data_IF_433924461318
#
_entry.id   IF_433924461318
#
_cell.length_a   1.000
_cell.length_b   1.000
_cell.length_c   1.000
_cell.angle_alpha   90.00
_cell.angle_beta   90.00
_cell.angle_gamma   90.00
#
_symmetry.space_group_name_H-M   'P 1'
#
loop_
_entity.id
_entity.type
_entity.pdbx_description
1 polymer ?
#
# COMPACT_ATOMS: atom_id res chain seq x y z
N UNK A 1 17.71 0.41 2.59
CA UNK A 1 16.51 -0.09 3.24
C UNK A 1 16.09 0.35 4.83
N UNK A 2 17.02 -0.29 5.71
CA UNK A 2 16.31 -0.22 6.94
C UNK A 2 17.30 1.30 7.81
N UNK A 3 18.07 1.75 6.74
CA UNK A 3 18.41 3.31 7.20
C UNK A 3 17.96 3.99 6.88
N UNK A 4 17.62 3.93 5.24
CA UNK A 4 16.16 4.75 4.88
C UNK A 4 14.91 5.07 5.57
N UNK A 5 14.53 4.12 5.71
CA UNK A 5 13.05 4.25 6.58
C UNK A 5 13.53 4.62 8.27
N UNK A 6 14.52 4.24 8.90
CA UNK A 6 14.82 5.12 10.06
C UNK A 6 14.74 6.56 10.11
N UNK A 7 15.65 6.89 9.14
CA UNK A 7 15.24 8.58 8.40
C UNK A 7 14.10 9.09 8.59
N UNK A 8 13.17 8.12 7.64
CA UNK A 8 11.74 8.89 7.72
C UNK A 8 10.83 8.65 8.83
N UNK A 9 11.00 7.79 9.46
CA UNK A 9 10.04 7.29 11.07
C UNK A 9 10.82 7.26 12.19
N UNK A 10 12.34 7.81 12.59
CA UNK A 10 12.95 7.39 13.55
C UNK A 10 12.61 5.86 14.44
N UNK A 11 13.27 5.96 15.86
CA UNK A 11 12.92 4.91 16.41
C UNK A 11 11.46 3.89 15.93
N UNK A 12 10.68 4.35 16.23
CA UNK A 12 9.01 4.05 15.55
C UNK A 12 9.23 2.52 15.13
N UNK A 13 10.44 1.83 14.07
CA UNK A 13 10.29 0.89 13.46
C UNK A 13 10.49 -0.07 14.59
N UNK A 14 11.29 0.51 15.58
CA UNK A 14 12.14 -0.42 16.62
C UNK A 14 10.53 -0.83 17.94
N UNK A 15 9.33 -0.36 17.92
CA UNK A 15 8.26 -0.48 18.64
C UNK A 15 7.69 -1.77 18.39
N UNK A 16 7.83 -2.94 19.18
CA UNK A 16 7.02 -4.19 18.70
C UNK A 16 5.46 -3.97 18.61
N UNK A 17 5.24 -4.66 17.47
CA UNK A 17 3.70 -4.61 17.48
C UNK A 17 3.02 -3.66 16.75
N UNK A 18 3.65 -2.66 16.56
CA UNK A 18 3.40 -0.90 15.92
C UNK A 18 2.92 -1.77 14.39
N UNK A 19 2.37 -0.35 13.61
CA UNK A 19 2.06 -0.31 11.87
C UNK A 19 3.67 -0.58 11.72
N UNK A 20 4.29 0.71 12.12
CA UNK A 20 5.79 1.11 11.70
C UNK A 20 6.56 -0.07 11.59
N UNK A 21 6.99 -0.79 12.88
CA UNK A 21 7.38 -2.45 12.56
C UNK A 21 6.99 -3.53 11.50
N UNK A 22 6.10 -3.51 11.64
CA UNK A 22 5.02 -4.20 10.85
C UNK A 22 5.49 -4.05 9.36
N UNK A 23 5.30 -3.29 9.09
CA UNK A 23 5.71 -2.13 8.13
C UNK A 23 6.94 -2.84 7.91
N UNK A 24 7.85 -2.36 7.98
CA UNK A 24 9.47 -2.63 7.99
C UNK A 24 9.52 -4.15 7.78
N UNK A 25 9.13 -4.73 8.35
CA UNK A 25 8.90 -6.48 8.25
C UNK A 25 8.75 -7.01 6.92
N UNK A 26 7.30 -6.34 6.95
CA UNK A 26 7.02 -6.54 5.45
C UNK A 26 8.12 -6.49 4.74
N UNK A 27 8.74 -5.13 4.47
CA UNK A 27 9.71 -4.67 3.26
C UNK A 27 10.45 -5.42 3.21
N UNK A 28 11.15 -6.01 4.73
CA UNK A 28 12.20 -6.72 4.74
C UNK A 28 12.33 -8.26 4.21
N UNK A 29 11.34 -8.72 4.79
CA UNK A 29 11.22 -10.56 4.74
C UNK A 29 9.94 -10.67 4.28
N UNK A 30 9.11 -9.92 3.61
CA UNK A 30 7.70 -10.69 2.75
C UNK A 30 7.41 -10.13 1.74
N UNK A 31 7.71 -8.87 1.43
CA UNK A 31 7.06 -8.07 0.14
C UNK A 31 7.61 -8.61 -1.19
N UNK A 32 7.08 -9.45 -1.89
CA UNK A 32 7.28 -9.97 -3.01
C UNK A 32 7.91 -9.36 -4.65
N UNK A 33 8.05 -7.78 -4.70
CA UNK A 33 8.34 -7.55 -5.17
C UNK A 33 10.46 -7.08 -5.00
N UNK A 34 10.75 -7.61 -3.08
CA UNK A 34 11.77 -7.14 -3.21
C UNK A 34 12.95 -6.00 -3.83
N UNK A 35 12.06 -4.95 -3.76
CA UNK A 35 12.95 -3.47 -4.40
C UNK A 35 14.53 -3.59 -4.18
N UNK A 36 15.42 -3.51 -4.46
CA UNK A 36 16.73 -3.54 -4.12
C UNK A 36 17.10 -1.79 -3.00
N UNK A 37 17.69 -1.76 -2.42
CA UNK A 37 17.98 -0.62 -1.71
C UNK A 37 17.89 0.87 -2.01
N UNK A 38 18.48 0.72 -3.47
CA UNK A 38 19.09 2.00 -4.01
C UNK A 38 17.62 2.35 -4.89
N UNK A 39 16.58 1.71 -4.89
CA UNK A 39 15.34 1.81 -5.61
C UNK A 39 14.58 3.04 -5.31
N UNK A 40 14.22 4.35 -6.22
CA UNK A 40 13.43 5.21 -5.56
C UNK A 40 12.21 4.72 -5.08
N UNK A 41 11.73 3.69 -5.47
CA UNK A 41 10.29 3.18 -4.66
C UNK A 41 9.96 2.45 -3.44
N UNK A 42 10.97 2.14 -2.93
CA UNK A 42 11.39 1.96 -1.19
C UNK A 42 10.20 2.38 -0.55
N UNK A 43 10.49 4.25 -0.50
CA UNK A 43 9.52 4.59 0.73
C UNK A 43 8.63 4.47 0.03
N UNK A 44 7.95 4.88 -0.79
CA UNK A 44 6.20 5.00 -1.16
C UNK A 44 6.34 3.78 -1.49
N UNK A 45 6.64 2.38 -1.57
CA UNK A 45 5.68 1.23 -1.18
C UNK A 45 5.87 0.75 0.44
N UNK A 46 6.92 1.07 1.10
CA UNK A 46 6.78 1.13 2.64
C UNK A 46 5.67 2.32 3.47
N UNK A 47 5.67 3.18 3.18
CA UNK A 47 4.69 3.81 3.55
C UNK A 47 3.41 3.47 3.07
N UNK A 48 2.95 3.00 1.66
CA UNK A 48 1.67 1.78 1.25
C UNK A 48 1.62 0.88 2.42
N UNK A 49 2.79 0.14 2.90
CA UNK A 49 2.67 -1.09 3.65
C UNK A 49 2.27 -0.52 5.03
N UNK A 50 2.58 0.21 5.57
CA UNK A 50 2.34 1.34 6.79
C UNK A 50 0.84 1.86 6.75
N UNK A 51 0.52 2.43 5.75
CA UNK A 51 -1.00 2.69 5.88
C UNK A 51 -1.99 1.51 6.25
N UNK A 52 -1.58 0.36 5.44
CA UNK A 52 -2.61 -0.78 5.34
C UNK A 52 -2.50 -0.88 7.19
N UNK A 53 -1.05 -1.69 7.54
CA UNK A 53 -0.89 -1.68 8.91
C UNK A 53 -1.59 -1.31 10.14
N UNK A 54 -1.63 0.34 9.72
CA UNK A 54 -2.09 1.08 10.08
C UNK A 54 -3.39 1.25 10.30
N UNK A 55 -3.97 0.85 9.19
CA UNK A 55 -5.78 0.88 9.08
C UNK A 55 -6.26 -0.49 9.13
N UNK A 56 -5.64 -1.42 9.14
CA UNK A 56 -6.50 -2.83 9.05
C UNK A 56 -6.69 -3.20 10.31
N UNK A 57 -7.04 -2.43 11.50
CA UNK A 57 -6.85 -2.78 12.81
C UNK A 57 -7.75 -3.66 13.64
N UNK A 58 -9.23 -3.12 12.76
CA UNK A 58 -10.27 -3.58 13.64
C UNK A 58 -11.22 -4.10 12.96
N UNK A 59 -11.41 -4.42 11.55
CA UNK A 59 -11.36 -5.47 10.40
C UNK A 59 -10.86 -5.04 9.45
N UNK A 60 -10.99 -5.87 8.41
CA UNK A 60 -10.20 -6.74 7.17
C UNK A 60 -10.59 -5.48 6.01
N UNK A 61 -9.61 -4.73 5.86
CA UNK A 61 -9.95 -4.03 4.57
C UNK A 61 -11.04 -4.77 3.61
N UNK A 62 -11.60 -4.08 3.09
CA UNK A 62 -12.77 -4.32 2.23
C UNK A 62 -12.61 -4.24 0.69
N UNK A 63 -12.66 -5.24 -0.38
CA UNK A 63 -11.87 -4.99 -1.51
C UNK A 63 -10.55 -5.15 -1.79
N UNK A 64 -10.07 -5.77 -2.32
CA UNK A 64 -8.24 -5.80 -2.92
C UNK A 64 -7.36 -5.83 -2.00
N UNK A 65 -7.91 -6.07 -0.84
CA UNK A 65 -6.83 -6.32 0.27
C UNK A 65 -5.72 -7.70 0.16
N UNK A 66 -4.71 -7.50 1.30
CA UNK A 66 -3.74 -8.28 0.72
C UNK A 66 -4.32 -10.03 1.07
N UNK A 67 -3.36 -10.71 -0.11
CA UNK A 67 -3.84 -12.05 0.06
C UNK A 67 -3.42 -12.69 1.13
N UNK A 68 -4.37 -13.57 1.90
CA UNK A 68 -4.45 -14.54 3.10
C UNK A 68 -2.84 -15.31 2.38
N UNK A 69 -2.03 -15.81 3.78
CA UNK A 69 -1.12 -15.83 3.95
C UNK A 69 -0.31 -17.14 2.76
N UNK A 70 -1.69 -18.25 2.88
CA UNK A 70 -2.12 -19.34 2.78
C UNK A 70 -2.29 -19.43 1.17
N UNK A 71 -2.34 -18.25 0.79
CA UNK A 71 -2.98 -18.23 -1.15
C UNK A 71 -1.52 -17.91 -2.08
N UNK A 72 -1.19 -18.62 -2.70
CA UNK A 72 -0.11 -18.22 -3.79
C UNK A 72 -0.37 -17.16 -4.42
N UNK A 73 0.85 -16.43 -4.71
CA UNK A 73 0.44 -15.15 -5.53
C UNK A 73 0.83 -15.41 -7.01
N UNK A 74 -0.50 -15.95 -7.63
CA UNK A 74 -0.43 -15.60 -8.97
C UNK A 74 -1.07 -14.39 -9.61
N UNK A 75 -0.64 -14.10 -11.42
CA UNK A 75 -1.59 -13.09 -11.37
C UNK A 75 -2.95 -13.22 -12.01
N UNK A 76 -3.12 -14.16 -11.64
CA UNK A 76 -4.92 -14.76 -11.08
C UNK A 76 -5.42 -14.28 -10.19
N UNK A 77 -4.90 -14.82 -8.72
CA UNK A 77 -4.91 -14.31 -7.46
C UNK A 77 -4.82 -13.16 -7.21
N UNK A 78 -3.82 -12.06 -7.69
CA UNK A 78 -3.59 -10.71 -7.27
C UNK A 78 -4.56 -9.91 -7.67
N UNK A 79 -5.97 -10.32 -8.97
CA UNK A 79 -6.83 -9.39 -9.38
C UNK A 79 -7.86 -9.63 -8.61
N UNK A 80 -8.51 -8.53 -8.46
CA UNK A 80 -9.26 -8.00 -7.44
C UNK A 80 -10.54 -7.45 -8.35
N UNK A 81 -11.74 -7.01 -8.13
CA UNK A 81 -12.56 -6.45 -8.58
C UNK A 81 -13.12 -5.43 -8.11
N UNK A 82 -13.19 -4.08 -7.88
CA UNK A 82 -14.28 -3.02 -7.27
C UNK A 82 -15.23 -2.38 -7.99
N UNK A 83 -15.81 -1.42 -7.27
CA UNK A 83 -16.22 -0.37 -7.64
C UNK A 83 -15.60 0.62 -7.90
N UNK A 84 -15.29 1.35 -8.83
CA UNK A 84 -15.38 2.56 -8.45
C UNK A 84 -15.87 3.87 -9.27
N UNK A 85 -15.86 5.01 -9.15
CA UNK A 85 -16.95 6.24 -9.52
C UNK A 85 -16.23 6.85 -10.55
N UNK A 86 -16.95 7.73 -11.98
CA UNK A 86 -16.47 8.29 -12.76
C UNK A 86 -16.68 9.31 -12.29
N UNK A 87 -16.09 10.87 -13.11
CA UNK A 87 -16.13 12.42 -12.58
C UNK A 87 -17.49 13.09 -12.01
N UNK A 88 -18.77 12.00 -12.93
CA UNK A 88 -20.26 12.54 -13.06
C UNK A 88 -20.88 11.79 -11.64
N UNK A 89 -20.07 10.93 -10.98
CA UNK A 89 -19.99 10.18 -9.56
C UNK A 89 -20.68 8.90 -10.12
N UNK A 90 -20.99 8.54 -11.22
CA UNK A 90 -21.42 7.23 -11.68
C UNK A 90 -20.61 5.78 -11.36
N UNK A 91 -21.13 4.92 -10.82
CA UNK A 91 -20.49 3.50 -10.41
C UNK A 91 -20.17 2.92 -11.92
N UNK A 92 -18.82 2.87 -11.85
CA UNK A 92 -18.49 1.60 -12.87
C UNK A 92 -17.84 0.36 -11.82
N UNK A 93 -18.52 -0.58 -12.41
CA UNK A 93 -18.78 -1.89 -11.76
C UNK A 93 -17.60 -2.71 -12.42
N UNK A 94 -16.94 -3.85 -11.73
CA UNK A 94 -16.39 -4.96 -12.50
C UNK A 94 -14.77 -4.26 -13.02
N UNK A 95 -14.49 -3.25 -12.27
CA UNK A 95 -13.29 -2.57 -13.03
C UNK A 95 -12.08 -3.34 -12.22
N UNK A 96 -10.79 -3.85 -12.92
CA UNK A 96 -9.81 -4.37 -12.27
C UNK A 96 -8.84 -3.86 -11.65
N UNK A 97 -8.42 -4.57 -10.47
CA UNK A 97 -7.38 -3.86 -9.43
C UNK A 97 -6.01 -4.89 -9.76
N UNK A 98 -4.84 -4.46 -8.77
CA UNK A 98 -4.32 -5.58 -8.13
C UNK A 98 -4.63 -5.10 -6.83
N UNK A 99 -4.57 -6.26 -5.88
CA UNK A 99 -4.81 -6.67 -4.33
C UNK A 99 -3.43 -5.67 -3.68
N UNK A 100 -3.40 -5.16 -2.53
CA UNK A 100 -2.55 -4.41 -1.78
C UNK A 100 -1.54 -5.68 -1.30
N UNK A 101 -0.33 -4.99 -1.52
CA UNK A 101 1.24 -5.81 -0.75
C UNK A 101 1.22 -6.40 -1.86
N UNK A 102 0.91 -6.74 -2.90
CA UNK A 102 1.19 -7.63 -4.23
C UNK A 102 2.45 -7.30 -4.31
N UNK A 103 3.04 -8.14 -5.45
CA UNK A 103 4.36 -8.26 -5.74
C UNK A 103 4.28 -7.35 -6.98
N UNK A 104 3.33 -6.65 -7.69
CA UNK A 104 3.44 -5.86 -8.52
C UNK A 104 3.40 -4.43 -8.35
N UNK A 105 4.03 -3.00 -9.09
CA UNK A 105 4.30 -1.83 -8.91
C UNK A 105 3.28 -1.45 -8.25
N UNK A 106 3.70 -0.25 -7.02
CA UNK A 106 2.21 0.21 -5.99
C UNK A 106 1.07 1.00 -7.58
N UNK A 107 0.83 1.07 -8.27
CA UNK A 107 0.29 2.12 -9.27
C UNK A 107 -0.64 1.50 -9.61
N UNK A 108 -0.54 -0.30 -9.77
CA UNK A 108 -1.45 -1.04 -10.00
C UNK A 108 -2.29 -1.42 -8.93
N UNK A 109 -2.02 -1.12 -7.70
CA UNK A 109 -2.60 -1.58 -6.64
C UNK A 109 -4.22 -0.70 -6.67
N UNK A 110 -5.24 -1.25 -5.92
CA UNK A 110 -6.52 -1.05 -6.11
C UNK A 110 -6.46 0.80 -4.98
N UNK A 111 -6.93 1.99 -5.61
CA UNK A 111 -6.93 3.43 -5.21
C UNK A 111 -5.50 3.56 -5.61
N UNK A 112 -4.73 3.86 -5.32
CA UNK A 112 -3.29 3.95 -6.18
C UNK A 112 -3.33 4.85 -6.90
N UNK A 113 -3.46 6.44 -7.88
CA UNK A 113 -2.86 6.84 -8.67
C UNK A 113 -1.60 7.37 -8.57
N UNK A 114 -0.38 7.25 -9.56
CA UNK A 114 0.51 7.40 -9.79
C UNK A 114 0.67 8.56 -10.86
N UNK A 115 2.05 9.39 -11.09
CA UNK A 115 2.42 10.57 -11.75
C UNK A 115 3.03 9.18 -13.15
N UNK A 116 2.58 9.53 -14.29
CA UNK A 116 2.56 9.14 -15.32
C UNK A 116 4.32 9.48 -15.97
N UNK A 117 5.09 10.02 -15.27
CA UNK A 117 6.55 10.40 -16.03
C UNK A 117 7.50 9.59 -15.22
N UNK A 118 6.63 8.95 -13.93
CA UNK A 118 8.21 8.66 -13.22
C UNK A 118 7.86 7.54 -11.81
N UNK A 119 6.10 6.88 -12.54
CA UNK A 119 5.50 5.99 -11.36
C UNK A 119 5.41 6.65 -10.38
N UNK A 120 5.70 7.82 -9.59
CA UNK A 120 5.58 7.67 -8.13
C UNK A 120 4.30 8.34 -7.70
N UNK A 121 3.59 7.64 -6.59
CA UNK A 121 2.40 7.66 -6.19
C UNK A 121 1.73 9.65 -5.87
N UNK A 122 0.78 9.95 -6.31
CA UNK A 122 0.39 11.11 -6.00
C UNK A 122 -0.61 11.20 -5.84
N UNK A 123 -2.00 10.14 -5.65
CA UNK A 123 -3.58 10.20 -4.79
C UNK A 123 -3.21 8.91 -4.61
N UNK A 124 -3.77 8.61 -3.13
CA UNK A 124 -4.73 8.05 -2.89
C UNK A 124 -5.63 7.90 -2.41
N UNK A 125 -6.52 7.01 -2.94
CA UNK A 125 -8.27 7.32 -3.09
C UNK A 125 -8.81 5.69 -2.43
N UNK A 126 -9.22 5.57 -0.98
CA UNK A 126 -9.61 4.53 -0.30
C UNK A 126 -10.75 4.29 0.06
N UNK A 127 -11.95 4.78 -0.97
CA UNK A 127 -13.12 4.78 -0.54
C UNK A 127 -13.97 3.26 -0.38
N UNK A 128 -14.67 3.52 0.30
CA UNK A 128 -15.83 1.96 0.81
C UNK A 128 -14.66 0.61 1.61
N UNK A 129 -13.79 1.21 2.15
CA UNK A 129 -12.85 -0.20 2.41
C UNK A 129 -12.70 -0.47 3.43
N UNK A 130 -13.94 0.38 4.34
CA UNK A 130 -13.66 -0.12 5.83
C UNK A 130 -12.58 -0.18 6.83
N UNK A 131 -11.36 0.84 6.62
CA UNK A 131 -10.81 1.53 7.13
C UNK A 131 -10.91 1.45 8.20
N UNK A 132 -9.88 0.60 9.46
CA UNK A 132 -9.91 1.34 11.08
C UNK A 132 -8.62 1.02 11.87
N UNK A 133 -8.72 2.33 12.32
CA UNK A 133 -7.19 2.94 13.10
C UNK A 133 -6.85 4.28 13.10
N UNK A 134 -5.79 4.38 12.19
CA UNK A 134 -5.12 6.16 12.26
C UNK A 134 -4.44 6.45 10.78
N UNK A 135 -4.81 7.47 10.06
CA UNK A 135 -3.51 7.60 9.18
C UNK A 135 -2.31 7.68 8.92
N UNK A 136 -1.42 7.16 8.95
CA UNK A 136 0.06 7.54 9.68
C UNK A 136 0.56 9.29 8.77
N UNK A 137 0.99 10.02 9.62
CA UNK A 137 1.15 11.42 9.21
C UNK A 137 2.25 11.43 8.14
N UNK A 138 3.27 10.71 8.50
CA UNK A 138 4.17 10.39 7.09
C UNK A 138 3.92 9.92 5.74
N UNK A 139 2.70 9.71 5.24
CA UNK A 139 2.29 9.80 4.14
C UNK A 139 1.98 11.04 3.36
N UNK A 140 2.44 12.43 4.39
CA UNK A 140 2.59 13.61 4.08
C UNK A 140 4.24 14.17 3.76
N UNK A 141 5.03 12.63 3.78
CA UNK A 141 6.66 12.65 3.09
C UNK A 141 6.41 11.94 2.12
N UNK A 142 5.31 11.72 1.42
CA UNK A 142 5.49 10.99 -0.16
C UNK A 142 6.09 12.24 -0.90
N UNK A 143 6.77 11.76 -1.81
CA UNK A 143 7.60 12.56 -3.12
C UNK A 143 6.72 13.30 -3.63
N UNK A 144 5.77 12.92 -3.61
CA UNK A 144 4.69 14.07 -4.91
C UNK A 144 3.25 13.50 -4.35
N UNK A 145 2.86 13.58 -3.24
CA UNK A 145 1.73 13.66 -2.99
C UNK A 145 1.07 14.78 -3.20
N UNK A 146 -0.39 14.92 -3.60
CA UNK A 146 -1.48 16.12 -3.88
C UNK A 146 -2.79 16.12 -2.69
#
# INVERSE_FOLDING_TARGET
VKEQIEELVGDKIYEEGTAYQRALEWILDVDPMQLDKDSPYIIQRYLLALLYYSTDVKGKWRYCAPLPKDVEETEENIVCEATVYDEEGEPIEGEKFKVFLSGVHECDWYGIKCRGTDDFVREIEMIEHNMTGTLPPELAQMPVIQ
#
